data_IF_461047760388
#
_entry.id   IF_461047760388
#
_cell.length_a   1.000
_cell.length_b   1.000
_cell.length_c   1.000
_cell.angle_alpha   90.00
_cell.angle_beta   90.00
_cell.angle_gamma   90.00
#
_symmetry.space_group_name_H-M   'P 1'
#
loop_
_entity.id
_entity.type
_entity.pdbx_description
1 polymer ?
#
# COMPACT_ATOMS: atom_id res chain seq x y z
N UNK A 1 -45.72 13.27 -10.78
CA UNK A 1 -46.15 12.60 -12.34
C UNK A 1 -46.29 13.71 -13.12
N UNK A 2 -45.61 13.53 -14.06
CA UNK A 2 -45.61 14.22 -15.54
C UNK A 2 -44.58 14.19 -16.30
N UNK A 3 -43.63 12.72 -17.06
CA UNK A 3 -43.20 13.32 -18.06
C UNK A 3 -42.83 13.82 -19.20
N UNK A 4 -42.04 14.69 -19.48
CA UNK A 4 -41.91 14.33 -21.47
C UNK A 4 -40.42 14.96 -21.68
N UNK A 5 -39.40 14.17 -22.80
CA UNK A 5 -38.71 14.45 -23.01
C UNK A 5 -38.83 15.51 -24.39
N UNK A 6 -37.57 16.28 -25.24
CA UNK A 6 -36.81 16.29 -26.18
C UNK A 6 -35.42 17.46 -26.34
N UNK A 7 -34.61 17.39 -26.78
CA UNK A 7 -34.39 16.88 -28.03
C UNK A 7 -33.29 18.09 -28.65
N UNK A 8 -32.07 17.03 -28.95
CA UNK A 8 -31.29 17.75 -30.58
C UNK A 8 -29.73 18.44 -30.00
N UNK A 9 -28.59 17.80 -30.04
CA UNK A 9 -27.40 18.13 -30.48
C UNK A 9 -27.83 18.68 -32.21
N UNK A 10 -26.69 19.62 -32.74
CA UNK A 10 -25.54 19.23 -33.43
C UNK A 10 -23.80 19.40 -32.63
N UNK A 11 -23.36 18.03 -32.79
CA UNK A 11 -22.28 18.12 -33.59
C UNK A 11 -20.80 19.03 -34.43
N UNK A 12 -19.78 18.03 -33.52
CA UNK A 12 -18.40 18.58 -34.18
C UNK A 12 -17.66 19.36 -34.56
N UNK A 13 -16.55 19.61 -34.86
CA UNK A 13 -15.32 18.82 -35.18
C UNK A 13 -13.97 19.18 -34.58
N UNK A 14 -12.69 18.46 -33.87
CA UNK A 14 -11.17 18.61 -34.02
C UNK A 14 -11.07 19.89 -33.57
N UNK A 15 -9.52 19.33 -32.62
CA UNK A 15 -8.49 18.97 -32.51
C UNK A 15 -7.59 18.72 -31.50
N UNK A 16 -6.72 17.10 -31.53
CA UNK A 16 -5.86 17.30 -31.22
C UNK A 16 -5.53 16.67 -29.52
N UNK A 17 -4.95 15.79 -28.82
CA UNK A 17 -3.64 15.22 -29.75
C UNK A 17 -4.00 13.94 -28.42
N UNK A 18 -3.12 12.57 -29.22
CA UNK A 18 -3.58 11.07 -28.00
C UNK A 18 -2.42 11.02 -27.65
N UNK A 19 -2.28 10.87 -26.47
CA UNK A 19 -1.06 9.72 -26.03
C UNK A 19 -1.27 8.42 -25.26
N UNK A 20 -0.60 7.69 -26.92
CA UNK A 20 -0.64 6.21 -26.17
C UNK A 20 0.07 5.11 -24.97
N UNK A 21 -0.77 4.15 -25.23
CA UNK A 21 -0.26 3.32 -24.28
C UNK A 21 1.58 3.33 -24.47
N UNK A 22 1.66 3.47 -23.61
CA UNK A 22 3.69 2.94 -22.99
C UNK A 22 3.40 1.68 -22.72
N UNK A 23 3.51 0.62 -23.44
CA UNK A 23 3.54 0.00 -23.55
C UNK A 23 5.25 -0.38 -23.26
N UNK A 24 5.87 -0.83 -21.45
CA UNK A 24 7.13 -1.04 -21.91
C UNK A 24 8.22 -1.40 -23.03
N UNK A 25 8.43 -0.96 -23.90
CA UNK A 25 9.80 -1.66 -24.48
C UNK A 25 10.93 -1.23 -23.78
N UNK A 26 11.48 -2.03 -23.55
CA UNK A 26 13.04 -2.13 -23.03
C UNK A 26 13.93 -1.99 -24.43
N UNK A 27 14.55 -1.09 -24.19
CA UNK A 27 15.63 -0.82 -25.37
C UNK A 27 16.87 -1.57 -24.97
N UNK A 28 16.84 -2.73 -26.34
CA UNK A 28 18.41 -2.78 -26.29
C UNK A 28 19.65 -2.60 -26.58
N UNK A 29 20.31 -2.02 -25.36
CA UNK A 29 21.76 -1.50 -25.44
C UNK A 29 21.96 -0.13 -25.77
N UNK A 30 22.14 0.68 -24.67
CA UNK A 30 23.68 1.77 -24.26
C UNK A 30 24.12 1.82 -23.05
N UNK A 31 24.65 2.01 -22.98
CA UNK A 31 25.21 2.56 -21.56
C UNK A 31 24.89 3.99 -21.24
N UNK A 32 24.06 3.86 -20.55
CA UNK A 32 23.30 5.03 -19.69
C UNK A 32 23.46 4.53 -18.12
N UNK A 33 24.10 4.98 -17.29
CA UNK A 33 24.87 4.69 -15.82
C UNK A 33 23.65 4.35 -15.26
N UNK A 34 23.76 3.08 -14.84
CA UNK A 34 22.50 2.41 -14.67
C UNK A 34 21.69 2.84 -13.29
N UNK A 35 22.96 3.73 -12.62
CA UNK A 35 22.51 4.16 -10.99
C UNK A 35 21.67 5.52 -11.53
N UNK A 36 21.59 5.98 -12.29
CA UNK A 36 20.82 7.33 -12.31
C UNK A 36 19.34 6.91 -12.61
N UNK A 37 19.37 5.92 -13.54
CA UNK A 37 17.52 5.40 -13.46
C UNK A 37 17.43 4.94 -12.48
N UNK A 38 17.90 4.07 -11.29
CA UNK A 38 17.39 3.52 -9.98
C UNK A 38 16.82 4.82 -9.85
N UNK A 39 17.41 5.91 -9.38
CA UNK A 39 17.43 7.38 -8.45
C UNK A 39 16.11 7.87 -9.20
N UNK A 40 15.79 8.24 -10.04
CA UNK A 40 14.40 8.61 -10.70
C UNK A 40 13.33 7.56 -10.36
N UNK A 41 13.26 6.89 -10.78
CA UNK A 41 12.53 5.32 -10.27
C UNK A 41 11.89 5.39 -9.16
N UNK A 42 13.03 5.42 -8.25
CA UNK A 42 12.91 5.34 -6.94
C UNK A 42 12.01 6.71 -6.29
N UNK A 43 12.67 7.65 -6.77
CA UNK A 43 11.94 9.37 -6.26
C UNK A 43 10.20 9.11 -7.12
N UNK A 44 10.43 8.65 -7.65
CA UNK A 44 8.94 8.20 -8.77
C UNK A 44 8.27 7.71 -7.71
N UNK A 45 8.16 6.06 -7.30
CA UNK A 45 7.95 5.51 -6.19
C UNK A 45 7.56 6.16 -5.04
N UNK A 46 8.57 6.98 -4.48
CA UNK A 46 8.48 7.61 -3.19
C UNK A 46 7.02 8.33 -3.73
N UNK A 47 7.35 9.35 -4.38
CA UNK A 47 6.37 10.57 -4.82
C UNK A 47 4.81 9.79 -4.93
N UNK A 48 4.82 8.62 -5.47
CA UNK A 48 3.46 7.91 -5.88
C UNK A 48 3.04 7.54 -4.93
N UNK A 49 3.86 6.62 -3.91
CA UNK A 49 3.22 6.45 -2.58
C UNK A 49 2.77 7.41 -1.57
N UNK A 50 3.49 8.91 -1.42
CA UNK A 50 3.14 10.22 -0.79
C UNK A 50 1.96 10.75 -1.29
N UNK A 51 1.72 10.23 -2.55
CA UNK A 51 0.64 10.83 -2.99
C UNK A 51 -0.79 10.48 -2.75
N UNK A 52 -0.81 8.91 -2.49
CA UNK A 52 -1.57 8.07 -2.19
C UNK A 52 -1.68 7.99 -0.56
N UNK A 53 -0.71 8.11 0.30
CA UNK A 53 -0.94 8.14 1.62
C UNK A 53 -0.89 9.27 2.29
N UNK A 54 -1.39 10.60 1.74
CA UNK A 54 -1.65 11.58 2.00
C UNK A 54 -3.19 11.98 1.67
N UNK A 55 -3.91 10.81 0.96
CA UNK A 55 -5.20 11.06 0.54
C UNK A 55 -6.15 9.84 1.22
N UNK A 56 -5.82 9.28 2.60
CA UNK A 56 -6.51 8.15 3.28
C UNK A 56 -6.76 7.33 2.48
N UNK A 57 -5.08 6.60 2.11
CA UNK A 57 -5.17 5.30 1.50
C UNK A 57 -6.61 3.96 1.83
N UNK A 58 -7.46 3.63 0.68
CA UNK A 58 -8.22 2.67 1.58
C UNK A 58 -7.23 1.61 2.02
N UNK A 59 -7.97 0.46 2.84
CA UNK A 59 -7.06 -0.57 3.22
C UNK A 59 -8.40 -1.28 4.26
N UNK A 60 -8.16 -2.69 4.71
CA UNK A 60 -8.49 -3.53 5.26
C UNK A 60 -8.05 -4.22 6.51
N UNK A 61 -7.95 -3.73 7.88
CA UNK A 61 -7.56 -4.46 8.88
C UNK A 61 -8.28 -6.05 9.01
N UNK A 62 -7.30 -6.81 9.06
CA UNK A 62 -7.28 -8.77 9.28
C UNK A 62 -7.35 -8.56 10.90
N UNK A 63 -8.61 -8.65 11.44
CA UNK A 63 -8.65 -8.78 13.18
C UNK A 63 -8.73 -10.55 13.25
N UNK A 64 -7.75 -11.18 13.47
CA UNK A 64 -7.55 -12.45 13.49
C UNK A 64 -8.54 -12.54 14.97
N UNK A 65 -8.49 -12.03 15.95
CA UNK A 65 -9.26 -12.66 16.82
C UNK A 65 -11.02 -12.44 16.75
N UNK A 66 -11.16 -11.61 16.05
CA UNK A 66 -12.83 -11.89 15.89
C UNK A 66 -12.96 -12.05 14.77
N UNK A 67 -11.75 -12.75 13.71
CA UNK A 67 -11.68 -13.56 12.54
C UNK A 67 -13.05 -12.51 11.79
N UNK A 68 -12.42 -11.53 11.05
CA UNK A 68 -13.19 -10.56 10.71
C UNK A 68 -12.65 -9.35 9.70
N UNK A 69 -12.86 -8.54 8.86
CA UNK A 69 -11.93 -8.12 7.89
C UNK A 69 -12.64 -6.55 8.17
N UNK A 70 -11.68 -5.08 8.86
CA UNK A 70 -12.44 -4.08 9.02
C UNK A 70 -12.03 -2.80 8.14
N UNK A 71 -13.32 -2.32 7.43
CA UNK A 71 -12.59 -1.08 6.21
C UNK A 71 -12.14 0.06 7.06
N UNK A 72 -11.14 -0.08 6.89
CA UNK A 72 -10.04 1.17 7.34
C UNK A 72 -9.34 2.03 6.11
N UNK A 73 -8.64 3.31 6.44
CA UNK A 73 -7.67 3.95 5.43
C UNK A 73 -6.65 4.34 6.22
N UNK A 74 -5.27 4.49 5.88
CA UNK A 74 -3.97 4.79 6.29
C UNK A 74 -3.74 6.14 5.52
N UNK A 75 -2.95 6.58 5.95
CA UNK A 75 -1.67 7.68 6.14
C UNK A 75 -0.48 7.31 6.72
N UNK A 76 0.61 8.49 5.70
CA UNK A 76 1.48 8.77 6.67
C UNK A 76 1.95 10.22 6.98
N UNK A 77 2.17 10.71 7.98
CA UNK A 77 2.18 12.15 7.74
C UNK A 77 2.76 12.50 6.91
N UNK A 78 2.61 13.80 7.01
CA UNK A 78 3.64 15.21 6.30
C UNK A 78 5.08 15.14 6.49
N UNK A 79 5.81 14.36 7.33
CA UNK A 79 6.89 14.55 7.90
C UNK A 79 7.71 12.98 7.49
N UNK A 80 6.69 12.02 6.97
CA UNK A 80 6.95 10.64 6.89
C UNK A 80 7.62 9.94 8.45
N UNK A 81 7.23 10.49 9.52
CA UNK A 81 7.59 10.19 10.72
C UNK A 81 6.77 9.15 11.80
N UNK A 82 5.60 9.33 11.10
CA UNK A 82 4.21 8.48 11.37
C UNK A 82 3.49 7.85 10.45
N UNK A 83 3.30 6.79 10.65
CA UNK A 83 1.93 5.35 10.09
C UNK A 83 0.62 5.50 10.81
N UNK A 84 -0.48 6.22 10.37
CA UNK A 84 -1.36 6.14 11.07
C UNK A 84 -2.39 5.51 10.65
N UNK A 85 -3.27 4.74 10.57
CA UNK A 85 -4.38 3.83 10.48
C UNK A 85 -5.78 3.82 11.24
N UNK A 86 -6.75 4.60 10.55
CA UNK A 86 -8.03 4.78 11.03
C UNK A 86 -8.94 3.74 10.75
N UNK A 87 -9.51 2.99 11.30
CA UNK A 87 -10.50 2.03 11.36
C UNK A 87 -11.95 2.52 11.65
N UNK A 88 -12.59 1.94 10.63
CA UNK A 88 -14.43 2.97 10.55
C UNK A 88 -15.25 2.51 12.21
N UNK A 89 -14.95 3.93 12.74
CA UNK A 89 -15.73 3.92 14.03
C UNK A 89 -14.39 3.62 15.24
N UNK A 90 -13.41 3.52 15.05
CA UNK A 90 -12.73 3.51 15.78
C UNK A 90 -11.72 4.54 16.20
N UNK A 91 -10.79 4.67 17.05
CA UNK A 91 -10.15 5.62 17.33
C UNK A 91 -8.62 5.24 16.32
N UNK A 92 -7.80 6.51 16.10
CA UNK A 92 -6.44 5.84 14.96
C UNK A 92 -5.48 5.48 15.55
N UNK A 93 -4.71 4.76 15.00
CA UNK A 93 -3.65 3.48 15.38
C UNK A 93 -2.57 4.90 15.13
N UNK A 94 -1.81 5.23 15.65
CA UNK A 94 -0.91 5.54 15.16
C UNK A 94 0.50 5.00 15.55
N UNK A 95 1.75 4.34 14.65
CA UNK A 95 2.58 4.22 14.65
C UNK A 95 3.82 5.13 14.29
N UNK A 96 4.81 5.15 15.16
CA UNK A 96 6.05 5.75 14.77
C UNK A 96 6.77 4.91 13.92
N UNK A 97 7.32 5.47 12.85
CA UNK A 97 7.93 4.81 11.72
C UNK A 97 9.12 3.78 12.36
N UNK A 98 10.13 4.73 13.13
CA UNK A 98 11.23 4.05 13.99
C UNK A 98 10.80 3.28 14.96
N UNK A 99 9.54 3.02 15.26
CA UNK A 99 8.66 1.86 16.06
C UNK A 99 8.45 0.71 15.04
N UNK A 100 8.61 0.77 14.02
CA UNK A 100 8.34 -0.59 12.87
C UNK A 100 9.45 -1.13 12.60
N UNK A 101 9.28 -2.34 13.32
CA UNK A 101 10.12 -3.69 13.13
C UNK A 101 10.42 -4.52 11.97
N UNK A 102 9.54 -4.79 11.08
CA UNK A 102 9.54 -5.42 10.19
C UNK A 102 7.85 -5.37 9.12
N UNK A 103 8.03 -5.35 7.82
CA UNK A 103 6.99 -5.12 7.21
C UNK A 103 6.96 -6.06 6.13
N UNK A 104 6.40 -7.20 5.78
CA UNK A 104 6.36 -8.36 5.21
C UNK A 104 4.84 -8.43 4.16
N UNK A 105 5.30 -8.63 3.23
CA UNK A 105 4.25 -9.31 2.27
C UNK A 105 3.98 -11.04 2.39
N UNK A 106 2.92 -11.37 1.72
CA UNK A 106 1.84 -12.84 2.36
C UNK A 106 3.40 -14.20 1.83
N UNK A 107 4.15 -13.74 1.02
CA UNK A 107 5.15 -14.53 0.75
C UNK A 107 6.25 -14.84 1.47
N UNK A 108 6.41 -14.09 2.38
CA UNK A 108 8.05 -13.56 2.96
C UNK A 108 7.54 -14.25 4.26
N UNK A 109 5.94 -14.72 4.89
CA UNK A 109 6.01 -15.53 5.85
C UNK A 109 6.41 -16.53 6.03
N UNK A 110 6.36 -17.27 5.00
CA UNK A 110 7.32 -18.46 4.87
C UNK A 110 8.68 -18.64 5.37
N UNK A 111 9.23 -17.36 5.02
CA UNK A 111 10.67 -17.46 5.22
C UNK A 111 11.38 -17.10 6.56
N UNK A 112 10.20 -17.26 7.60
CA UNK A 112 10.31 -16.74 8.94
C UNK A 112 9.72 -17.39 9.98
N UNK A 113 10.77 -17.98 10.92
CA UNK A 113 10.19 -19.25 11.70
C UNK A 113 9.04 -18.52 12.30
N UNK A 114 9.40 -17.05 13.03
CA UNK A 114 8.57 -16.45 14.33
C UNK A 114 7.27 -16.02 13.51
N UNK A 115 7.12 -16.23 11.84
CA UNK A 115 5.90 -15.63 12.00
C UNK A 115 4.62 -16.65 11.30
N UNK A 116 5.58 -18.21 10.98
CA UNK A 116 4.80 -18.74 10.33
C UNK A 116 3.24 -19.65 10.95
N UNK A 117 3.41 -19.27 11.81
CA UNK A 117 2.04 -19.37 12.56
C UNK A 117 0.98 -18.68 12.05
N UNK A 118 1.36 -17.60 11.25
CA UNK A 118 0.26 -16.49 10.66
C UNK A 118 -0.33 -17.37 9.72
N UNK A 119 0.45 -18.52 9.01
CA UNK A 119 0.26 -19.40 8.06
C UNK A 119 -1.40 -19.87 8.73
N UNK A 120 -1.24 -20.65 9.14
CA UNK A 120 -2.22 -21.47 10.48
C UNK A 120 -3.47 -20.56 10.56
N UNK A 121 -3.56 -19.37 10.43
CA UNK A 121 -4.46 -18.37 11.15
C UNK A 121 -5.78 -18.61 10.69
N UNK A 122 -6.79 -18.69 10.84
CA UNK A 122 -8.36 -19.42 10.29
C UNK A 122 -8.47 -18.08 8.99
N UNK A 123 -8.33 -16.85 9.84
CA UNK A 123 -8.78 -15.38 8.71
C UNK A 123 -8.11 -15.84 7.61
N UNK A 124 -6.52 -15.81 7.70
CA UNK A 124 -5.47 -15.70 6.61
C UNK A 124 -6.10 -16.81 5.58
N UNK A 125 -6.16 -18.30 6.04
CA UNK A 125 -6.35 -19.71 5.46
C UNK A 125 -7.31 -19.00 4.43
N UNK A 126 -8.69 -18.25 4.82
CA UNK A 126 -9.73 -18.01 4.31
C UNK A 126 -9.71 -17.08 3.39
N UNK A 127 -8.88 -16.15 2.73
CA UNK A 127 -8.17 -15.18 2.30
C UNK A 127 -8.04 -15.49 0.52
N UNK A 128 -8.58 -15.22 -0.54
CA UNK A 128 -8.13 -15.72 -2.03
C UNK A 128 -6.65 -15.06 -2.45
N UNK A 129 -6.65 -15.78 -3.55
CA UNK A 129 -5.36 -15.51 -3.66
C UNK A 129 -4.66 -13.85 -4.11
N UNK A 130 -6.16 -13.08 -4.69
CA UNK A 130 -5.84 -12.11 -5.02
C UNK A 130 -5.46 -10.81 -3.45
N UNK A 131 -6.24 -11.27 -2.36
CA UNK A 131 -5.93 -10.64 -0.78
C UNK A 131 -4.89 -11.07 -0.34
N UNK A 132 -4.57 -12.44 -0.71
CA UNK A 132 -3.20 -12.97 0.08
C UNK A 132 -2.09 -12.23 -0.52
N UNK A 133 -1.94 -11.68 -2.38
CA UNK A 133 -1.04 -10.56 -3.27
C UNK A 133 -0.97 -9.59 -2.71
N UNK A 134 -2.17 -8.95 -1.63
CA UNK A 134 -2.17 -7.29 -1.32
C UNK A 134 -1.78 -8.03 0.03
N UNK A 135 -2.10 -8.86 1.17
CA UNK A 135 -1.52 -8.94 2.44
C UNK A 135 -0.37 -8.40 3.01
N UNK A 136 -0.31 -7.78 3.81
CA UNK A 136 0.78 -7.34 4.65
C UNK A 136 1.05 -7.34 5.63
N UNK A 137 1.77 -7.40 6.80
CA UNK A 137 2.06 -7.66 7.77
C UNK A 137 2.90 -6.99 8.30
N UNK A 138 2.98 -5.76 9.22
CA UNK A 138 3.21 -4.90 9.97
C UNK A 138 3.63 -5.29 11.09
N UNK A 139 5.03 -5.18 11.82
CA UNK A 139 5.35 -5.68 13.45
C UNK A 139 5.83 -4.39 13.47
N UNK A 140 5.51 -4.22 14.61
CA UNK A 140 5.97 -2.47 15.50
C UNK A 140 6.17 -2.48 16.92
N UNK A 141 7.21 -2.13 17.79
CA UNK A 141 6.95 -1.91 18.98
C UNK A 141 5.95 -1.08 19.82
N UNK A 142 5.50 -1.40 20.56
CA UNK A 142 4.81 -0.31 21.58
C UNK A 142 5.48 0.80 22.02
N UNK A 143 5.13 1.71 22.87
CA UNK A 143 5.26 2.87 22.88
C UNK A 143 6.36 2.71 23.76
N UNK A 144 6.19 1.40 24.93
CA UNK A 144 7.10 1.52 26.14
C UNK A 144 8.38 0.91 25.39
N UNK A 145 8.15 -0.35 24.02
CA UNK A 145 9.38 -1.01 23.37
C UNK A 145 9.44 -2.08 23.98
N UNK A 146 8.61 -2.60 24.80
CA UNK A 146 8.09 -3.65 25.73
C UNK A 146 7.62 -5.15 25.05
N UNK A 147 6.52 -4.83 24.67
CA UNK A 147 6.08 -5.74 23.42
C UNK A 147 5.99 -5.05 21.84
N UNK A 148 6.17 -6.56 21.31
CA UNK A 148 6.28 -6.15 19.64
C UNK A 148 4.86 -6.22 19.47
N UNK A 149 3.91 -5.71 19.09
CA UNK A 149 2.49 -5.47 18.23
C UNK A 149 2.43 -5.57 16.39
N UNK A 150 1.39 -6.75 16.67
CA UNK A 150 1.29 -7.10 15.07
C UNK A 150 0.30 -6.38 14.49
N UNK A 151 0.13 -6.03 12.76
CA UNK A 151 -1.11 -5.43 12.40
C UNK A 151 -1.07 -5.94 11.18
N UNK A 152 -1.79 -6.76 10.78
CA UNK A 152 -2.08 -7.33 9.67
C UNK A 152 -3.37 -6.58 8.68
N UNK A 153 -3.04 -6.24 7.26
CA UNK A 153 -3.40 -5.61 6.41
C UNK A 153 -3.43 -6.06 5.05
N UNK A 154 -4.45 -5.63 4.30
CA UNK A 154 -5.12 -5.60 2.86
C UNK A 154 -5.09 -4.27 2.49
N UNK A 155 -3.82 -4.21 1.23
CA UNK A 155 -4.08 -3.09 0.60
C UNK A 155 -5.33 -3.05 -0.34
N UNK A 156 -5.91 -2.09 -0.51
CA UNK A 156 -7.44 -2.11 -1.02
C UNK A 156 -7.45 -1.70 -2.67
N UNK A 157 -6.62 -1.84 -3.39
CA UNK A 157 -6.49 -1.60 -4.46
C UNK A 157 -5.32 -2.74 -5.54
N UNK A 158 -4.61 -3.11 -5.40
CA UNK A 158 -3.99 -4.06 -6.08
C UNK A 158 -2.66 -4.69 -5.91
N UNK A 159 -1.79 -5.58 -6.21
CA UNK A 159 -0.70 -5.54 -5.89
C UNK A 159 0.51 -5.03 -5.95
N UNK A 160 0.31 -4.14 -7.11
CA UNK A 160 1.51 -3.21 -7.49
C UNK A 160 1.33 -2.13 -5.86
N UNK A 161 0.46 -2.03 -5.29
CA UNK A 161 0.16 -1.05 -4.63
C UNK A 161 0.46 -1.78 -3.13
N UNK A 162 0.13 -2.68 -2.62
CA UNK A 162 0.62 -3.60 -1.58
C UNK A 162 2.58 -3.39 -1.78
N UNK A 163 2.81 -3.87 -2.79
CA UNK A 163 4.84 -4.19 -3.27
C UNK A 163 4.92 -2.76 -3.15
N UNK A 164 4.59 -1.60 -3.33
CA UNK A 164 5.03 -0.22 -3.50
C UNK A 164 4.51 0.02 -1.58
N UNK A 165 3.49 0.13 -0.70
CA UNK A 165 3.47 -0.15 0.30
C UNK A 165 4.60 -0.34 1.69
N UNK A 166 4.88 -2.04 0.87
CA UNK A 166 6.16 -2.61 1.34
C UNK A 166 6.93 -2.13 1.51
N UNK A 167 7.46 -1.58 0.06
CA UNK A 167 8.83 -0.71 -0.03
C UNK A 167 8.91 0.49 0.70
N UNK A 168 7.98 0.93 0.21
CA UNK A 168 8.26 3.02 0.36
C UNK A 168 8.09 2.55 2.29
N UNK A 169 7.56 1.73 3.25
CA UNK A 169 7.63 1.85 4.40
C UNK A 169 8.86 1.37 4.75
N UNK A 170 9.45 -0.04 4.22
CA UNK A 170 10.87 -0.41 4.59
C UNK A 170 11.85 0.64 4.14
N UNK A 171 11.80 1.64 3.08
CA UNK A 171 12.82 2.66 2.69
C UNK A 171 12.92 4.19 4.07
N UNK A 172 11.23 4.40 4.40
CA UNK A 172 11.50 5.73 4.78
C UNK A 172 11.89 4.71 6.31
N UNK A 173 11.90 3.23 7.04
CA UNK A 173 12.71 3.03 8.16
C UNK A 173 13.95 3.32 8.31
N UNK A 174 14.48 2.85 7.20
CA UNK A 174 15.89 2.99 6.72
C UNK A 174 16.35 4.24 6.77
N UNK A 175 15.85 5.34 6.42
CA UNK A 175 16.19 6.41 6.42
C UNK A 175 15.81 7.42 7.69
N UNK A 176 15.10 6.46 8.44
CA UNK A 176 15.31 7.34 10.62
C UNK A 176 16.01 6.59 11.06
N UNK A 177 16.75 5.27 10.75
CA UNK A 177 17.25 4.60 11.71
C UNK A 177 18.59 5.19 12.01
N UNK A 178 18.96 5.90 10.55
CA UNK A 178 20.13 6.98 10.73
C UNK A 178 20.31 7.85 11.46
#
# INVERSE_FOLDING_TARGET
MNLFWCGCLPENDESTQICPNKKLIMPSGQDVNDKDLDKEGFKALMLSFASRAKKNAPCFILNTQAVNVIPATYTVDKNFQTFIIKASGSSAIEIPITKIETVMGYEELFKHEDTNHWLDDPLIKSLSNDELNRFVLVEHWDEDGIKLKRLCLLEGKDITTSDMFITCIRILKLYRST
#
